data_IF_681762857415
#
_entry.id   IF_681762857415
#
_cell.length_a   1.000
_cell.length_b   1.000
_cell.length_c   1.000
_cell.angle_alpha   90.00
_cell.angle_beta   90.00
_cell.angle_gamma   90.00
#
_symmetry.space_group_name_H-M   'P 1'
#
loop_
_entity.id
_entity.type
_entity.pdbx_description
1 polymer ?
#
# COMPACT_ATOMS: atom_id res chain seq x y z
N UNK A 1 -27.71 -47.88 -40.86
CA UNK A 1 -27.31 -47.53 -39.67
C UNK A 1 -25.70 -47.45 -39.39
N UNK A 2 -25.44 -47.01 -40.70
CA UNK A 2 -23.46 -47.65 -40.03
C UNK A 2 -23.07 -45.87 -40.95
N UNK A 3 -23.90 -44.74 -40.58
CA UNK A 3 -22.94 -43.72 -41.34
C UNK A 3 -22.76 -42.55 -40.56
N UNK A 4 -22.71 -42.94 -38.87
CA UNK A 4 -22.98 -41.60 -37.85
C UNK A 4 -21.63 -41.75 -36.56
N UNK A 5 -20.73 -42.57 -37.06
CA UNK A 5 -19.49 -43.40 -36.24
C UNK A 5 -18.42 -42.56 -36.64
N UNK A 6 -18.40 -42.33 -37.85
CA UNK A 6 -16.76 -41.81 -38.73
C UNK A 6 -16.42 -40.61 -38.46
N UNK A 7 -17.46 -39.07 -38.00
CA UNK A 7 -17.16 -37.85 -37.98
C UNK A 7 -16.80 -37.34 -36.85
N UNK A 8 -16.86 -38.35 -35.72
CA UNK A 8 -16.98 -38.44 -34.37
C UNK A 8 -15.13 -38.38 -34.33
N UNK A 9 -15.06 -39.47 -35.19
CA UNK A 9 -13.13 -39.66 -34.72
C UNK A 9 -12.42 -39.22 -35.66
N UNK A 10 -12.56 -38.33 -36.50
CA UNK A 10 -11.80 -37.57 -37.58
C UNK A 10 -12.31 -36.20 -37.03
N UNK A 11 -13.09 -35.66 -35.98
CA UNK A 11 -13.27 -34.38 -35.39
C UNK A 11 -12.45 -34.22 -34.19
N UNK A 12 -11.95 -35.61 -33.34
CA UNK A 12 -11.19 -35.67 -32.57
C UNK A 12 -9.44 -35.75 -32.63
N UNK A 13 -9.36 -35.95 -33.87
CA UNK A 13 -7.88 -36.00 -34.18
C UNK A 13 -7.65 -34.53 -35.20
N UNK A 14 -8.56 -33.83 -35.84
CA UNK A 14 -8.08 -32.76 -36.01
C UNK A 14 -7.85 -31.56 -35.17
N UNK A 15 -9.21 -31.73 -34.10
CA UNK A 15 -8.92 -30.99 -32.68
C UNK A 15 -7.21 -31.39 -31.73
N UNK A 16 -7.16 -32.33 -31.86
CA UNK A 16 -5.38 -32.98 -31.22
C UNK A 16 -4.30 -32.42 -32.13
N UNK A 17 -4.22 -32.20 -33.36
CA UNK A 17 -3.46 -31.68 -34.21
C UNK A 17 -2.93 -29.56 -33.99
N UNK A 18 -4.07 -29.29 -33.20
CA UNK A 18 -4.08 -28.05 -33.04
C UNK A 18 -3.66 -27.39 -31.55
N UNK A 19 -3.56 -28.31 -30.53
CA UNK A 19 -3.25 -28.31 -29.34
C UNK A 19 -1.37 -28.16 -30.11
N UNK A 20 -0.82 -26.69 -30.56
CA UNK A 20 0.45 -26.27 -30.21
C UNK A 20 0.90 -26.19 -28.86
N UNK A 21 1.81 -26.90 -28.81
CA UNK A 21 2.50 -26.91 -27.19
C UNK A 21 2.89 -25.54 -27.20
N UNK A 22 2.16 -24.45 -26.36
CA UNK A 22 2.52 -23.30 -25.33
C UNK A 22 3.85 -23.70 -24.98
N UNK A 23 4.71 -23.73 -25.61
CA UNK A 23 6.18 -23.67 -25.06
C UNK A 23 6.42 -21.85 -24.08
N UNK A 24 5.69 -22.03 -22.79
CA UNK A 24 5.84 -20.91 -22.48
C UNK A 24 7.48 -20.26 -22.16
N UNK A 25 7.73 -19.00 -22.60
CA UNK A 25 9.61 -18.77 -23.03
C UNK A 25 9.64 -18.38 -21.20
N UNK A 26 11.06 -18.68 -21.29
CA UNK A 26 11.56 -18.24 -19.70
C UNK A 26 11.43 -16.57 -19.25
N UNK A 27 10.47 -16.17 -18.65
CA UNK A 27 10.18 -14.86 -18.05
C UNK A 27 11.45 -13.62 -18.05
N UNK A 28 11.34 -12.73 -19.06
CA UNK A 28 12.42 -11.99 -19.29
C UNK A 28 11.88 -10.18 -19.69
N UNK A 29 11.17 -9.78 -18.86
CA UNK A 29 10.26 -8.54 -18.36
C UNK A 29 11.19 -7.71 -19.03
N UNK A 30 11.11 -6.49 -19.70
CA UNK A 30 11.45 -5.52 -20.27
C UNK A 30 12.22 -4.85 -19.25
N UNK A 31 13.05 -3.91 -19.35
CA UNK A 31 13.90 -3.33 -18.14
C UNK A 31 12.44 -1.62 -18.15
N UNK A 32 12.27 -1.09 -17.17
CA UNK A 32 11.35 0.05 -16.84
C UNK A 32 11.87 0.59 -15.64
N UNK A 33 11.33 1.54 -15.60
CA UNK A 33 11.30 2.48 -14.37
C UNK A 33 9.86 2.84 -14.26
N UNK A 34 9.76 2.66 -12.83
CA UNK A 34 8.84 2.51 -12.14
C UNK A 34 7.94 4.38 -11.37
N UNK A 35 8.05 4.78 -12.00
CA UNK A 35 7.86 6.67 -11.49
C UNK A 35 6.49 6.80 -11.14
N UNK A 36 5.84 6.00 -11.38
CA UNK A 36 4.00 6.21 -10.68
C UNK A 36 3.78 6.03 -9.15
N UNK A 37 2.58 6.15 -8.66
CA UNK A 37 2.67 6.15 -7.50
C UNK A 37 2.46 4.72 -6.49
N UNK A 38 3.15 3.60 -7.33
CA UNK A 38 3.04 2.37 -6.97
C UNK A 38 2.65 1.28 -8.12
N UNK A 39 2.95 0.17 -8.05
CA UNK A 39 4.02 -0.43 -7.66
C UNK A 39 5.00 0.12 -8.26
N UNK A 40 6.09 -0.07 -7.59
CA UNK A 40 7.93 0.78 -7.80
C UNK A 40 8.59 -0.48 -8.31
N UNK A 41 10.01 0.21 -8.50
CA UNK A 41 11.09 -1.19 -8.80
C UNK A 41 11.74 -1.39 -7.40
N UNK A 42 11.52 -3.18 -6.97
CA UNK A 42 12.13 -3.35 -6.12
C UNK A 42 13.62 -2.89 -5.88
N UNK A 43 14.47 -3.07 -4.67
CA UNK A 43 15.58 -3.21 -4.55
C UNK A 43 15.66 -4.31 -4.71
N UNK A 44 17.50 -4.48 -5.70
CA UNK A 44 17.74 -5.98 -6.03
C UNK A 44 18.41 -6.65 -4.64
N UNK A 45 18.46 -6.05 -3.54
CA UNK A 45 18.79 -6.66 -2.63
C UNK A 45 17.62 -7.66 -1.92
N UNK A 46 16.07 -6.94 -1.93
CA UNK A 46 15.13 -7.76 -2.04
C UNK A 46 14.57 -8.61 -2.85
N UNK A 47 15.12 -8.28 -4.31
CA UNK A 47 14.87 -9.71 -4.48
C UNK A 47 15.74 -10.62 -4.70
N UNK A 48 16.77 -10.45 -4.14
CA UNK A 48 18.14 -11.55 -4.01
C UNK A 48 17.73 -12.27 -2.94
N UNK A 49 17.20 -11.42 -1.43
CA UNK A 49 16.48 -12.06 -0.59
C UNK A 49 15.68 -13.18 -1.10
N UNK A 50 14.21 -12.79 -2.24
CA UNK A 50 13.33 -13.24 -1.95
C UNK A 50 13.83 -14.81 -2.87
N UNK A 51 14.83 -14.55 -3.49
CA UNK A 51 15.44 -15.83 -4.15
C UNK A 51 16.36 -16.85 -3.62
N UNK A 52 16.48 -17.06 -2.15
CA UNK A 52 16.84 -17.86 -1.40
C UNK A 52 15.93 -18.43 -1.13
N UNK A 53 17.16 -19.71 -0.90
CA UNK A 53 16.69 -21.33 -0.75
C UNK A 53 14.76 -21.21 0.48
N UNK A 54 14.16 -21.73 -0.03
CA UNK A 54 13.28 -22.11 1.17
C UNK A 54 13.62 -22.92 2.45
N UNK A 55 12.87 -21.98 3.57
CA UNK A 55 13.07 -23.66 4.81
C UNK A 55 11.77 -23.70 5.07
N UNK A 56 11.92 -24.69 5.65
CA UNK A 56 9.97 -25.33 5.94
C UNK A 56 9.34 -24.60 6.63
N UNK A 57 8.22 -24.78 7.35
CA UNK A 57 7.21 -24.20 8.43
C UNK A 57 7.78 -24.17 9.95
N UNK A 58 8.32 -25.91 10.25
CA UNK A 58 8.73 -26.13 11.77
C UNK A 58 10.36 -26.11 11.67
N UNK A 59 10.87 -25.17 10.91
CA UNK A 59 12.13 -25.25 10.67
C UNK A 59 12.93 -24.05 11.65
N UNK A 60 13.81 -24.61 12.94
CA UNK A 60 13.77 -23.08 13.85
C UNK A 60 14.43 -22.00 13.15
N UNK A 61 14.85 -21.97 11.96
CA UNK A 61 15.17 -20.53 11.13
C UNK A 61 14.16 -19.68 11.26
N UNK A 62 13.35 -20.61 10.28
CA UNK A 62 11.89 -19.88 10.39
C UNK A 62 11.09 -19.16 11.62
N UNK A 63 11.78 -19.36 12.41
CA UNK A 63 10.87 -18.94 13.53
C UNK A 63 11.76 -17.75 14.21
N UNK A 64 12.94 -18.15 13.88
CA UNK A 64 14.08 -16.74 14.00
C UNK A 64 13.56 -15.85 12.49
N UNK A 65 13.29 -16.27 11.57
CA UNK A 65 13.09 -14.97 10.67
C UNK A 65 11.82 -14.58 10.64
N UNK A 66 11.07 -14.93 11.23
CA UNK A 66 9.03 -14.32 11.58
C UNK A 66 9.81 -13.53 13.03
N UNK A 67 10.39 -13.99 13.98
CA UNK A 67 10.49 -12.86 15.53
C UNK A 67 11.11 -11.80 14.74
N UNK A 68 12.53 -11.82 13.71
CA UNK A 68 13.47 -10.62 13.55
C UNK A 68 12.38 -9.89 12.61
N UNK A 69 11.59 -10.24 11.96
CA UNK A 69 10.58 -9.37 11.02
C UNK A 69 9.43 -8.67 11.68
N UNK A 70 9.34 -9.48 12.65
CA UNK A 70 8.54 -8.57 13.82
C UNK A 70 9.28 -7.39 14.30
N UNK A 71 10.33 -7.57 14.74
CA UNK A 71 11.28 -6.46 15.75
C UNK A 71 11.66 -5.53 14.84
N UNK A 72 11.66 -6.40 13.86
CA UNK A 72 11.79 -4.75 12.41
C UNK A 72 11.25 -4.32 11.56
N UNK A 73 9.95 -4.89 11.58
CA UNK A 73 8.48 -3.65 11.80
C UNK A 73 7.81 -3.00 12.91
N UNK A 74 8.24 -3.55 14.47
CA UNK A 74 8.48 -2.39 15.10
C UNK A 74 8.90 -1.54 15.26
N UNK A 75 10.38 -1.51 14.71
CA UNK A 75 10.92 -0.34 14.46
C UNK A 75 10.75 0.48 13.18
N UNK A 76 9.90 -0.32 12.34
CA UNK A 76 9.52 0.63 10.77
C UNK A 76 8.47 1.58 11.20
N UNK A 77 7.08 0.54 11.97
CA UNK A 77 6.19 1.60 12.77
C UNK A 77 6.39 2.40 13.56
N UNK A 78 7.55 2.57 14.32
CA UNK A 78 7.51 3.43 15.28
C UNK A 78 6.70 2.55 16.72
N UNK A 79 6.73 1.50 17.04
CA UNK A 79 5.82 0.97 18.38
C UNK A 79 6.48 -0.19 19.02
N UNK A 80 6.31 0.03 20.20
CA UNK A 80 6.52 -0.96 21.04
C UNK A 80 5.40 -2.47 21.21
N UNK A 81 4.17 -2.11 19.93
CA UNK A 81 3.27 -3.20 20.04
C UNK A 81 4.04 -4.62 19.70
N UNK A 82 3.54 -5.94 20.80
CA UNK A 82 4.01 -7.33 20.30
C UNK A 82 3.59 -7.70 19.07
N UNK A 83 2.26 -7.16 18.80
CA UNK A 83 1.44 -7.41 17.78
C UNK A 83 1.59 -6.85 16.44
N UNK A 84 2.67 -6.56 16.49
CA UNK A 84 3.76 -6.13 14.63
C UNK A 84 4.15 -7.59 13.87
N UNK A 85 3.33 -7.59 12.79
CA UNK A 85 3.45 -9.09 12.07
C UNK A 85 3.23 -8.70 10.36
N UNK A 86 3.31 -9.54 9.80
CA UNK A 86 2.70 -9.80 8.39
C UNK A 86 1.46 -10.54 8.32
N UNK A 87 0.33 -10.07 7.55
CA UNK A 87 -0.66 -10.66 6.57
C UNK A 87 -0.36 -11.37 5.10
N UNK A 88 -0.45 -12.17 4.86
CA UNK A 88 -0.12 -13.21 3.16
C UNK A 88 -0.96 -12.31 2.69
N UNK A 89 -0.24 -11.07 1.01
CA UNK A 89 -1.50 -11.39 0.78
C UNK A 89 -0.81 -9.58 0.16
N UNK A 90 -1.47 -8.57 -0.59
CA UNK A 90 -1.19 -7.68 -1.20
C UNK A 90 -1.65 -6.51 0.07
N UNK A 91 -0.86 -5.19 0.12
CA UNK A 91 -1.65 -4.33 0.84
C UNK A 91 -3.03 -4.06 1.40
N UNK A 92 -3.99 -4.73 0.22
CA UNK A 92 -5.39 -5.11 0.59
C UNK A 92 -5.42 -6.28 1.74
N UNK A 93 -5.12 -6.97 1.66
CA UNK A 93 -5.04 -8.06 2.27
C UNK A 93 -4.70 -7.84 4.16
N UNK A 94 -3.82 -7.14 4.28
CA UNK A 94 -3.67 -6.35 5.41
C UNK A 94 -5.29 -5.50 5.92
N UNK A 95 -5.55 -4.48 5.28
CA UNK A 95 -6.63 -3.36 5.46
C UNK A 95 -7.86 -4.23 5.60
N UNK A 96 -8.31 -5.29 5.14
CA UNK A 96 -9.37 -6.22 4.80
C UNK A 96 -9.20 -7.12 6.65
N UNK A 97 -8.18 -7.63 6.32
CA UNK A 97 -7.83 -8.26 7.83
C UNK A 97 -8.15 -7.36 8.70
N UNK A 98 -7.67 -6.23 9.50
CA UNK A 98 -7.75 -5.38 10.03
C UNK A 98 -9.38 -4.91 10.40
N UNK A 99 -10.26 -4.50 9.39
CA UNK A 99 -11.02 -3.98 9.56
C UNK A 99 -12.47 -5.07 9.71
N UNK A 100 -11.95 -6.66 9.07
CA UNK A 100 -12.83 -7.66 9.38
C UNK A 100 -12.97 -7.61 11.07
N UNK A 101 -11.54 -8.11 11.37
CA UNK A 101 -11.46 -8.31 13.05
C UNK A 101 -11.98 -7.32 13.97
N UNK A 102 -11.60 -6.31 13.46
CA UNK A 102 -11.87 -5.01 14.69
C UNK A 102 -13.47 -4.58 14.56
N UNK A 103 -14.09 -4.73 13.37
CA UNK A 103 -15.45 -4.57 13.26
C UNK A 103 -16.09 -5.78 13.31
N UNK A 104 -17.96 -5.33 14.09
CA UNK A 104 -18.71 -6.53 14.26
C UNK A 104 -20.15 -5.92 13.15
N UNK A 105 -21.01 -6.42 12.90
CA UNK A 105 -22.33 -6.36 12.17
C UNK A 105 -22.55 -5.13 13.46
N UNK A 106 -23.47 -4.08 12.94
CA UNK A 106 -23.52 -2.88 13.86
C UNK A 106 -22.63 -1.69 14.29
N UNK A 107 -21.61 -2.29 14.57
CA UNK A 107 -20.94 -1.50 14.98
C UNK A 107 -20.80 -0.21 13.95
N UNK A 108 -20.67 0.84 14.95
CA UNK A 108 -20.41 2.51 13.95
C UNK A 108 -19.09 2.54 13.59
N UNK A 109 -18.42 3.27 12.55
CA UNK A 109 -17.45 3.15 11.91
C UNK A 109 -17.32 5.29 11.40
N UNK A 110 -16.64 5.90 11.64
CA UNK A 110 -16.28 6.92 11.33
C UNK A 110 -15.33 6.72 9.98
N UNK A 111 -15.64 6.98 8.67
CA UNK A 111 -14.55 7.03 7.84
C UNK A 111 -14.42 8.44 7.10
N UNK A 112 -13.42 8.98 7.34
CA UNK A 112 -12.95 10.45 6.39
C UNK A 112 -12.49 9.88 4.84
N UNK A 113 -13.18 10.78 4.24
CA UNK A 113 -12.94 10.30 2.85
C UNK A 113 -12.34 11.90 2.16
N UNK A 114 -11.05 11.79 1.47
CA UNK A 114 -10.54 12.79 0.78
C UNK A 114 -9.37 12.12 -0.36
N UNK A 115 -9.92 11.01 -0.84
CA UNK A 115 -9.67 10.53 -1.85
C UNK A 115 -10.00 8.94 -1.58
N UNK A 116 -9.51 8.23 -3.44
CA UNK A 116 -9.73 6.38 -3.40
C UNK A 116 -10.08 6.12 -2.45
N UNK A 117 -8.61 5.53 -1.49
CA UNK A 117 -8.62 5.01 -0.65
C UNK A 117 -9.56 5.05 0.28
N UNK A 118 -9.90 6.27 1.08
CA UNK A 118 -10.82 6.50 1.96
C UNK A 118 -12.30 5.87 1.32
N UNK A 119 -12.64 6.02 0.10
CA UNK A 119 -13.82 5.13 -0.56
C UNK A 119 -13.76 3.70 -0.15
N UNK A 120 -12.52 2.96 -0.41
CA UNK A 120 -11.81 1.72 -0.19
C UNK A 120 -12.18 1.15 1.24
N UNK A 121 -11.57 2.18 2.15
CA UNK A 121 -12.21 1.49 3.33
C UNK A 121 -13.62 1.67 4.32
N UNK A 122 -14.03 2.84 3.45
CA UNK A 122 -15.45 2.73 3.55
C UNK A 122 -16.09 1.25 2.72
N UNK A 123 -15.74 0.77 1.83
CA UNK A 123 -16.38 -0.24 0.89
C UNK A 123 -16.30 -1.61 1.70
N UNK A 124 -14.96 -1.94 2.56
CA UNK A 124 -14.16 -2.83 3.37
C UNK A 124 -15.11 -2.61 4.58
N UNK A 125 -15.79 -1.60 5.07
CA UNK A 125 -15.95 -1.40 6.83
C UNK A 125 -17.83 -1.98 6.34
N UNK A 126 -18.52 -1.61 5.25
CA UNK A 126 -19.49 -1.24 4.60
C UNK A 126 -19.62 -3.55 4.59
N UNK A 127 -18.86 -3.75 3.86
CA UNK A 127 -18.79 -5.48 3.70
C UNK A 127 -18.55 -6.12 5.04
N UNK A 128 -18.20 -5.97 6.03
CA UNK A 128 -17.94 -5.81 7.59
C UNK A 128 -19.10 -6.18 7.94
N UNK A 129 -20.67 -5.39 7.61
CA UNK A 129 -21.43 -5.15 8.13
C UNK A 129 -21.64 -3.76 9.46
N UNK A 130 -20.70 -3.21 9.30
CA UNK A 130 -20.59 -2.12 10.00
C UNK A 130 -21.60 -0.68 9.84
N UNK A 131 -22.22 0.04 10.67
CA UNK A 131 -22.82 1.18 10.50
C UNK A 131 -21.75 1.94 9.80
N UNK A 132 -21.49 2.56 8.50
CA UNK A 132 -20.14 3.27 8.35
C UNK A 132 -21.18 4.95 8.10
N UNK A 133 -20.41 6.10 8.80
CA UNK A 133 -20.68 7.28 8.54
C UNK A 133 -19.42 8.31 7.95
N UNK A 134 -19.57 8.53 6.61
CA UNK A 134 -18.99 9.15 6.46
C UNK A 134 -18.62 10.54 6.23
N UNK A 135 -17.71 11.29 6.12
CA UNK A 135 -17.25 12.67 5.93
C UNK A 135 -16.52 12.97 4.74
N UNK A 136 -17.18 14.18 3.77
CA UNK A 136 -15.79 13.91 2.50
C UNK A 136 -15.25 15.27 2.48
N UNK A 137 -14.37 15.07 2.14
CA UNK A 137 -13.22 16.72 1.08
C UNK A 137 -13.00 16.78 -0.06
N UNK A 138 -12.83 17.74 -0.39
CA UNK A 138 -12.31 17.68 -2.12
C UNK A 138 -10.87 17.31 -1.95
N UNK A 139 -10.89 16.57 -3.14
CA UNK A 139 -9.71 15.92 -3.35
C UNK A 139 -8.72 16.57 -3.45
N UNK A 140 -7.31 16.37 -2.82
CA UNK A 140 -6.63 16.99 -2.83
C UNK A 140 -6.04 18.39 -1.86
N UNK A 141 -6.85 17.94 -0.53
CA UNK A 141 -7.14 19.01 0.65
C UNK A 141 -7.31 17.70 1.58
N UNK A 142 -7.00 18.05 2.88
CA UNK A 142 -6.90 17.18 4.12
C UNK A 142 -7.73 17.92 5.15
N UNK A 143 -8.15 17.13 5.86
CA UNK A 143 -9.39 17.53 7.84
C UNK A 143 -8.37 17.97 8.68
N UNK A 144 -8.69 19.10 8.61
CA UNK A 144 -8.32 19.35 10.68
C UNK A 144 -8.71 18.72 11.93
N UNK A 145 -8.06 18.84 12.90
CA UNK A 145 -7.95 17.61 13.76
C UNK A 145 -9.47 18.50 14.58
N UNK A 146 -9.80 19.65 14.56
CA UNK A 146 -11.07 19.95 14.80
C UNK A 146 -12.45 19.26 14.28
N UNK A 147 -12.21 19.53 12.72
CA UNK A 147 -13.40 18.70 11.90
C UNK A 147 -13.39 17.66 12.18
N UNK A 148 -12.32 16.43 12.68
CA UNK A 148 -12.41 15.62 13.24
C UNK A 148 -13.00 14.92 14.11
N UNK A 149 -12.99 15.71 15.53
CA UNK A 149 -13.26 15.54 16.39
C UNK A 149 -14.48 16.01 16.56
N UNK A 150 -15.28 17.05 15.91
CA UNK A 150 -16.15 17.40 15.67
C UNK A 150 -17.22 16.23 15.26
N UNK A 151 -16.72 15.64 14.26
CA UNK A 151 -17.67 14.32 13.25
C UNK A 151 -17.45 13.35 14.73
N UNK A 152 -16.09 13.18 14.84
CA UNK A 152 -16.24 11.88 16.45
C UNK A 152 -17.44 11.83 17.42
N UNK A 153 -17.08 13.06 17.80
CA UNK A 153 -18.15 13.44 19.11
C UNK A 153 -19.81 13.35 18.75
N UNK A 154 -19.90 13.23 17.29
CA UNK A 154 -21.13 13.37 16.56
C UNK A 154 -22.25 11.43 16.35
N UNK A 155 -20.83 11.34 15.50
CA UNK A 155 -21.32 9.49 15.49
C UNK A 155 -20.97 8.90 16.59
N UNK A 156 -19.68 9.14 17.95
CA UNK A 156 -19.75 8.24 18.46
C UNK A 156 -18.95 6.71 18.15
N UNK A 157 -18.37 7.05 17.04
CA UNK A 157 -18.15 5.43 16.53
C UNK A 157 -16.99 4.49 17.20
N UNK A 158 -17.38 3.37 17.24
CA UNK A 158 -16.23 2.13 17.72
C UNK A 158 -14.97 2.64 17.14
N UNK A 159 -14.54 3.02 16.16
CA UNK A 159 -13.85 3.23 14.91
C UNK A 159 -14.09 4.27 14.03
N UNK A 160 -12.06 4.97 14.02
CA UNK A 160 -12.31 5.59 12.85
C UNK A 160 -11.17 5.12 12.14
N UNK A 161 -11.83 4.82 10.60
CA UNK A 161 -11.09 4.06 9.55
C UNK A 161 -10.78 5.47 8.60
N UNK A 162 -9.35 5.89 8.61
CA UNK A 162 -8.37 6.99 8.19
C UNK A 162 -7.46 6.34 7.36
N UNK A 163 -7.03 6.80 5.99
CA UNK A 163 -6.23 6.65 5.49
C UNK A 163 -4.89 7.90 5.92
N UNK A 164 -3.98 7.57 5.93
CA UNK A 164 -2.71 8.13 6.46
C UNK A 164 -2.37 9.24 4.89
N UNK A 165 -1.71 8.60 3.88
CA UNK A 165 -1.55 8.98 2.99
C UNK A 165 -2.06 8.53 1.46
N UNK A 166 -2.66 9.46 0.99
CA UNK A 166 -3.50 8.96 -0.47
C UNK A 166 -2.95 9.29 -1.74
N UNK A 167 -2.71 8.23 -2.17
CA UNK A 167 -1.75 8.75 -3.58
C UNK A 167 -2.93 8.73 -4.72
N UNK A 168 -4.16 8.64 -4.50
CA UNK A 168 -4.85 9.03 -5.65
C UNK A 168 -5.45 10.73 -5.78
N UNK A 169 -4.84 11.09 -4.75
CA UNK A 169 -4.46 13.06 -4.23
C UNK A 169 -3.22 13.55 -3.97
N UNK A 170 -2.56 12.78 -4.26
CA UNK A 170 -0.95 13.01 -3.21
C UNK A 170 -0.99 13.84 -1.73
N UNK A 171 -1.88 13.98 -1.23
CA UNK A 171 -2.07 14.63 -0.04
C UNK A 171 -1.64 13.36 1.42
N UNK A 172 -1.19 14.49 2.18
CA UNK A 172 -1.33 13.40 3.68
C UNK A 172 -1.89 13.83 4.77
N UNK A 173 -2.67 13.23 5.34
CA UNK A 173 -3.81 13.67 6.31
C UNK A 173 -2.65 13.66 7.76
N UNK A 174 -2.31 14.63 8.37
CA UNK A 174 -1.58 14.57 9.92
C UNK A 174 -2.64 13.87 10.56
N UNK A 175 -2.27 12.62 11.08
CA UNK A 175 -2.85 12.54 12.49
C UNK A 175 -2.17 12.63 13.96
N UNK A 176 -1.00 13.18 14.19
CA UNK A 176 -0.56 13.76 15.49
C UNK A 176 -1.22 13.93 16.20
N UNK A 177 -2.29 14.62 16.66
CA UNK A 177 -3.55 14.71 17.29
C UNK A 177 -4.26 13.91 17.33
N UNK A 178 -4.72 13.37 16.28
CA UNK A 178 -5.91 12.50 16.12
C UNK A 178 -6.58 10.99 17.05
N UNK A 179 -5.11 10.34 17.48
CA UNK A 179 -5.48 9.33 18.57
C UNK A 179 -5.35 9.09 20.00
N UNK A 180 -5.03 11.03 20.14
CA UNK A 180 -5.33 11.57 21.76
C UNK A 180 -6.97 11.85 21.37
N UNK A 181 -7.31 12.18 20.38
CA UNK A 181 -9.00 12.56 20.15
C UNK A 181 -9.77 11.56 20.27
N UNK A 182 -9.37 10.34 19.47
CA UNK A 182 -10.11 9.17 19.44
C UNK A 182 -10.78 8.53 20.98
N UNK A 183 -8.99 8.68 21.49
CA UNK A 183 -9.09 8.01 23.14
C UNK A 183 -10.32 8.63 23.79
N UNK A 184 -9.98 10.40 23.70
CA UNK A 184 -10.94 11.09 24.64
C UNK A 184 -12.27 10.42 24.50
N UNK A 185 -12.72 9.68 23.35
CA UNK A 185 -14.60 9.84 22.43
C UNK A 185 -14.49 8.47 22.76
N UNK A 186 -13.48 7.37 23.15
CA UNK A 186 -13.45 6.14 23.34
C UNK A 186 -13.22 5.27 22.36
N UNK A 187 -13.18 5.77 20.96
CA UNK A 187 -13.21 5.02 19.77
C UNK A 187 -10.93 4.59 19.48
N UNK A 188 -11.00 3.74 18.77
CA UNK A 188 -10.04 3.42 18.31
C UNK A 188 -9.80 4.21 17.10
N UNK A 189 -8.49 3.61 16.82
CA UNK A 189 -8.03 4.29 15.75
C UNK A 189 -7.01 3.78 14.69
N UNK A 190 -7.77 3.59 13.34
CA UNK A 190 -6.99 2.84 12.02
C UNK A 190 -6.95 3.79 11.32
N UNK A 191 -5.09 2.82 10.57
CA UNK A 191 -5.07 3.97 9.66
C UNK A 191 -4.35 3.10 8.40
N UNK A 192 -4.46 3.08 6.97
CA UNK A 192 -3.56 2.69 5.91
C UNK A 192 -2.54 3.61 5.55
N UNK A 193 -1.62 2.69 5.91
CA UNK A 193 -0.43 3.84 5.89
C UNK A 193 0.24 2.92 4.63
N UNK A 194 -0.32 2.59 3.45
CA UNK A 194 0.44 1.65 2.65
C UNK A 194 1.09 2.35 1.87
N UNK A 195 0.86 3.79 1.58
CA UNK A 195 1.86 4.46 0.28
C UNK A 195 2.65 5.70 1.26
N UNK A 196 2.72 5.15 2.31
CA UNK A 196 3.51 6.93 3.53
C UNK A 196 4.22 5.98 4.12
N UNK A 197 4.13 4.71 4.93
CA UNK A 197 5.29 4.04 5.93
C UNK A 197 6.81 3.77 5.64
N UNK A 198 7.42 4.46 5.67
CA UNK A 198 8.84 4.76 5.15
C UNK A 198 9.60 5.80 4.56
N UNK A 199 7.98 6.63 4.08
CA UNK A 199 8.70 7.88 3.19
C UNK A 199 8.13 8.89 3.43
N UNK A 200 7.29 8.87 4.58
CA UNK A 200 6.65 10.05 5.43
C UNK A 200 6.56 9.90 6.77
N UNK A 201 6.62 10.93 7.46
CA UNK A 201 7.16 10.91 8.89
C UNK A 201 5.91 10.07 9.57
N UNK A 202 5.89 8.68 10.38
CA UNK A 202 4.96 7.99 11.19
C UNK A 202 5.28 7.57 12.45
N UNK A 203 4.78 7.60 13.68
CA UNK A 203 4.93 7.76 14.80
C UNK A 203 3.62 6.77 15.65
N UNK A 204 3.41 5.95 15.20
CA UNK A 204 2.63 5.10 15.29
C UNK A 204 1.94 5.26 16.83
N UNK A 205 3.15 4.81 18.28
CA UNK A 205 2.87 5.19 19.26
C UNK A 205 2.62 6.58 19.82
N UNK A 206 3.10 7.28 19.50
CA UNK A 206 3.39 8.94 19.59
C UNK A 206 2.22 9.78 19.29
N UNK A 207 1.72 9.18 18.36
CA UNK A 207 0.24 9.17 17.28
C UNK A 207 -1.41 8.87 17.99
N UNK A 208 -1.13 7.64 18.82
CA UNK A 208 -2.02 7.09 19.59
C UNK A 208 -2.70 6.09 18.03
N UNK A 209 -2.09 5.65 17.59
CA UNK A 209 -2.78 4.98 16.13
C UNK A 209 -2.60 3.88 17.14
N UNK A 210 -4.15 3.13 17.36
CA UNK A 210 -4.66 1.54 17.78
C UNK A 210 -4.41 0.15 16.72
N UNK A 211 -4.21 0.62 15.44
CA UNK A 211 -4.10 -0.49 14.32
C UNK A 211 -3.58 0.53 13.11
N UNK A 212 -2.14 0.10 12.28
CA UNK A 212 -2.00 0.16 11.36
C UNK A 212 -1.86 -0.88 10.34
N UNK A 213 -2.27 -0.10 9.22
CA UNK A 213 -1.30 -1.99 7.63
C UNK A 213 -0.68 -0.87 6.81
N UNK A 214 0.40 -1.83 5.88
CA UNK A 214 1.23 -0.99 4.96
C UNK A 214 1.21 -1.61 3.98
N UNK A 215 2.12 -1.74 2.82
CA UNK A 215 2.42 -2.40 1.78
C UNK A 215 3.37 -2.04 1.28
N UNK A 216 4.57 -3.53 0.58
CA UNK A 216 5.69 -3.58 0.31
C UNK A 216 5.88 -2.68 -1.07
N UNK A 217 5.18 -2.66 -1.90
CA UNK A 217 5.15 -2.03 -3.15
C UNK A 217 5.36 -0.17 -3.41
N UNK A 218 5.51 0.19 -2.45
CA UNK A 218 5.31 1.21 -2.16
C UNK A 218 6.73 1.82 -1.26
N UNK A 219 6.75 2.96 -0.68
CA UNK A 219 8.50 2.93 0.33
C UNK A 219 8.62 2.32 1.15
N UNK A 220 8.09 1.16 1.24
CA UNK A 220 9.11 -0.39 1.80
C UNK A 220 10.28 -0.77 1.09
N UNK A 221 9.77 -0.50 -0.45
CA UNK A 221 10.54 -0.71 -1.62
C UNK A 221 10.92 -2.21 -1.87
N UNK A 222 9.95 -2.78 -1.60
CA UNK A 222 9.36 -4.70 -1.98
C UNK A 222 8.28 -4.86 -3.50
N UNK A 223 8.27 -6.25 -4.07
CA UNK A 223 7.50 -6.05 -4.70
C UNK A 223 6.12 -6.24 -3.62
N UNK A 224 4.68 -6.16 -4.36
CA UNK A 224 3.29 -6.58 -3.59
C UNK A 224 3.45 -7.95 -3.19
N UNK A 225 2.79 -8.38 -2.05
CA UNK A 225 2.50 -9.61 -1.91
C UNK A 225 2.56 -10.24 -0.22
N UNK A 226 3.19 -8.96 0.65
CA UNK A 226 2.73 -9.16 1.93
C UNK A 226 2.38 -7.46 2.51
N UNK A 227 1.76 -7.59 3.60
CA UNK A 227 1.23 -6.67 4.26
C UNK A 227 1.69 -6.48 5.59
N UNK A 228 2.60 -5.37 5.90
CA UNK A 228 2.74 -5.44 7.55
C UNK A 228 1.40 -4.20 8.23
N UNK A 229 1.24 -5.25 9.53
CA UNK A 229 0.18 -5.11 9.84
C UNK A 229 0.58 -4.83 11.84
N UNK A 230 0.53 -3.59 12.39
CA UNK A 230 0.70 -3.09 14.27
C UNK A 230 -0.37 -3.01 14.59
N UNK A 231 -1.00 -4.03 15.59
CA UNK A 231 -2.05 -3.78 16.85
C UNK A 231 -1.77 -3.35 18.02
N UNK A 232 -2.21 -2.05 18.26
CA UNK A 232 -2.42 -1.90 19.84
C UNK A 232 -2.47 -2.69 20.91
N UNK A 233 -2.66 -2.62 22.30
CA UNK A 233 -2.77 -3.91 23.40
C UNK A 233 -4.65 -3.80 23.32
N UNK A 234 -4.87 -2.20 22.90
CA UNK A 234 -6.90 -2.35 22.99
C UNK A 234 -7.04 -3.02 21.74
N UNK A 235 -6.57 -2.44 20.40
CA UNK A 235 -6.96 -3.63 19.40
C UNK A 235 -7.16 -5.06 19.32
N UNK A 236 -5.68 -5.74 20.03
CA UNK A 236 -5.87 -7.23 20.18
C UNK A 236 -6.60 -7.49 21.19
N UNK A 237 -7.07 -6.88 22.00
CA UNK A 237 -8.45 -6.95 23.22
C UNK A 237 -9.28 -7.08 22.45
N UNK A 238 -9.75 -6.62 21.46
CA UNK A 238 -10.80 -6.33 20.58
C UNK A 238 -11.02 -7.61 19.87
N UNK A 239 -9.95 -7.35 19.22
CA UNK A 239 -9.53 -9.29 18.22
C UNK A 239 -10.06 -10.47 19.20
N UNK A 240 -9.19 -10.58 20.34
CA UNK A 240 -9.01 -11.71 20.84
C UNK A 240 -10.50 -12.14 21.67
N UNK A 241 -11.51 -10.65 21.93
CA UNK A 241 -12.85 -10.79 22.27
C UNK A 241 -13.62 -11.80 21.64
N UNK A 242 -12.87 -11.83 20.16
CA UNK A 242 -13.69 -12.37 18.91
C UNK A 242 -12.95 -13.56 18.54
N UNK A 243 -11.94 -14.11 19.38
CA UNK A 243 -11.16 -15.26 18.72
C UNK A 243 -12.04 -16.54 18.80
N UNK A 244 -12.20 -17.28 17.69
CA UNK A 244 -12.52 -18.54 17.55
C UNK A 244 -11.38 -19.76 17.20
N UNK A 245 -11.66 -21.07 17.63
CA UNK A 245 -10.59 -22.17 17.14
C UNK A 245 -11.51 -22.97 15.66
N UNK A 246 -10.59 -23.08 14.75
CA UNK A 246 -10.70 -23.67 13.69
C UNK A 246 -11.73 -25.46 14.34
N UNK A 247 -12.97 -25.93 13.37
CA UNK A 247 -13.46 -26.29 13.70
C UNK A 247 -12.89 -28.33 13.79
N UNK A 248 -11.42 -28.04 12.48
CA UNK A 248 -10.88 -29.19 12.78
C UNK A 248 -10.04 -29.36 13.74
N UNK A 249 -9.85 -28.31 14.48
CA UNK A 249 -8.27 -28.58 15.60
C UNK A 249 -8.75 -28.28 17.04
N UNK A 250 -10.89 -28.14 17.19
CA UNK A 250 -11.45 -27.58 18.37
C UNK A 250 -11.72 -28.81 19.16
N UNK A 251 -11.18 -28.52 20.78
CA UNK A 251 -11.07 -30.02 21.27
C UNK A 251 -12.82 -29.57 22.19
N UNK A 252 -13.08 -30.41 22.97
CA UNK A 252 -14.24 -30.45 23.75
C UNK A 252 -13.92 -29.43 24.77
N UNK A 253 -15.00 -28.40 25.04
CA UNK A 253 -14.88 -27.23 25.76
C UNK A 253 -13.83 -25.96 25.90
N UNK A 254 -13.71 -26.00 24.04
CA UNK A 254 -13.20 -25.32 23.65
C UNK A 254 -14.31 -24.17 23.40
N UNK A 255 -14.25 -22.75 23.82
CA UNK A 255 -14.85 -21.41 23.90
C UNK A 255 -15.28 -21.25 22.63
N UNK A 256 -16.77 -21.34 22.38
CA UNK A 256 -17.12 -20.79 20.76
C UNK A 256 -18.08 -19.06 21.01
N UNK A 257 -17.44 -18.30 20.53
CA UNK A 257 -17.75 -16.70 20.38
C UNK A 257 -19.59 -16.81 19.65
N UNK A 258 -20.12 -16.18 20.44
CA UNK A 258 -21.09 -15.53 19.70
C UNK A 258 -21.07 -14.81 18.28
N UNK A 259 -19.76 -13.85 18.37
CA UNK A 259 -19.10 -13.08 17.13
C UNK A 259 -18.01 -13.37 16.52
N UNK A 260 -18.04 -14.39 15.86
CA UNK A 260 -16.77 -14.99 15.28
C UNK A 260 -16.38 -13.61 14.27
N UNK A 261 -14.84 -13.86 14.50
CA UNK A 261 -14.47 -12.80 13.07
C UNK A 261 -14.97 -13.76 11.46
N UNK A 262 -15.55 -12.58 10.65
CA UNK A 262 -16.24 -13.35 9.63
C UNK A 262 -14.98 -13.38 8.05
N UNK A 263 -14.13 -13.89 8.50
CA UNK A 263 -13.34 -14.49 7.69
C UNK A 263 -12.61 -15.36 8.07
N UNK A 264 -12.09 -16.74 7.35
CA UNK A 264 -10.81 -17.47 7.66
C UNK A 264 -9.80 -17.14 7.69
N UNK A 265 -9.36 -17.00 6.43
CA UNK A 265 -8.00 -16.29 5.98
C UNK A 265 -7.60 -15.12 7.08
N UNK A 266 -8.33 -14.56 7.04
CA UNK A 266 -8.38 -12.79 7.70
C UNK A 266 -8.82 -13.19 9.14
N UNK A 267 -8.92 -14.01 9.64
CA UNK A 267 -8.86 -13.37 10.99
C UNK A 267 -7.66 -13.43 12.07
N UNK A 268 -7.87 -12.54 12.35
CA UNK A 268 -6.03 -11.83 13.22
C UNK A 268 -6.17 -12.89 14.58
N UNK A 269 -7.19 -13.35 14.83
CA UNK A 269 -6.88 -13.93 16.44
C UNK A 269 -6.56 -15.32 15.86
N UNK A 270 -6.43 -15.94 14.92
CA UNK A 270 -5.53 -17.08 14.52
C UNK A 270 -4.20 -16.80 14.07
N UNK A 271 -4.44 -15.60 13.06
CA UNK A 271 -2.89 -15.17 12.35
C UNK A 271 -2.26 -14.53 13.76
N UNK A 272 -2.52 -13.98 14.87
CA UNK A 272 -1.41 -13.77 16.11
C UNK A 272 -1.18 -14.70 16.62
N UNK A 273 -2.08 -15.87 16.99
CA UNK A 273 -1.59 -16.90 17.49
C UNK A 273 -0.31 -17.84 16.49
N UNK A 274 -0.56 -17.72 15.52
CA UNK A 274 0.67 -18.13 13.79
C UNK A 274 1.92 -17.80 13.96
N UNK A 275 1.84 -16.10 14.64
CA UNK A 275 2.92 -15.51 14.77
C UNK A 275 3.25 -15.17 16.19
N UNK A 276 2.22 -15.94 17.34
CA UNK A 276 2.80 -15.81 18.68
C UNK A 276 3.67 -17.06 18.78
N UNK A 277 4.19 -16.98 20.26
CA UNK A 277 5.16 -18.02 20.85
C UNK A 277 5.06 -19.63 20.51
N UNK A 278 3.81 -19.70 20.16
CA UNK A 278 3.65 -21.22 20.01
C UNK A 278 3.40 -21.59 18.39
N UNK A 279 3.66 -20.42 17.54
CA UNK A 279 3.63 -20.56 16.04
C UNK A 279 2.08 -21.65 15.69
N UNK A 280 1.35 -21.99 15.87
CA UNK A 280 -0.01 -22.14 16.19
C UNK A 280 -0.38 -22.28 14.35
N UNK A 281 -0.44 -23.36 13.58
CA UNK A 281 -0.60 -23.26 12.50
C UNK A 281 -1.33 -22.87 11.89
N UNK A 282 -1.49 -21.52 11.12
CA UNK A 282 -3.08 -21.24 10.58
C UNK A 282 -3.10 -21.48 8.65
N UNK A 283 -1.53 -21.26 8.11
CA UNK A 283 -1.16 -21.33 6.68
C UNK A 283 0.20 -22.02 6.53
N UNK A 284 0.29 -22.06 4.94
CA UNK A 284 1.81 -22.10 4.73
C UNK A 284 2.45 -21.28 4.66
N UNK A 285 3.62 -20.50 5.37
CA UNK A 285 3.90 -18.97 5.12
C UNK A 285 4.27 -18.98 4.05
N UNK A 286 4.07 -18.13 3.32
CA UNK A 286 4.73 -17.29 1.89
C UNK A 286 6.40 -16.91 1.96
N UNK A 287 7.34 -18.01 1.97
CA UNK A 287 8.78 -17.94 2.68
C UNK A 287 9.25 -16.69 1.82
N UNK A 288 9.33 -17.13 0.60
CA UNK A 288 9.93 -16.27 -0.10
C UNK A 288 9.52 -14.32 0.22
N UNK A 289 8.21 -14.27 0.52
CA UNK A 289 7.76 -12.80 0.47
C UNK A 289 7.87 -12.74 2.21
N UNK A 290 8.13 -13.36 3.22
CA UNK A 290 8.31 -13.08 4.00
C UNK A 290 9.99 -12.71 3.75
N UNK A 291 10.81 -13.16 3.13
CA UNK A 291 12.30 -12.90 3.24
C UNK A 291 12.82 -11.64 2.41
N UNK A 292 11.67 -11.28 1.64
CA UNK A 292 11.46 -9.99 0.81
C UNK A 292 10.63 -9.32 1.64
N UNK A 293 10.06 -9.19 2.54
CA UNK A 293 9.42 -7.81 3.84
C UNK A 293 10.35 -8.03 5.11
N UNK A 294 11.76 -9.20 5.32
CA UNK A 294 12.12 -8.98 6.54
C UNK A 294 12.92 -8.02 5.80
N UNK A 295 13.35 -8.93 4.80
CA UNK A 295 14.77 -7.42 3.91
C UNK A 295 14.34 -5.79 3.70
N UNK A 296 13.06 -5.75 3.38
CA UNK A 296 12.53 -4.13 2.91
C UNK A 296 12.47 -3.64 4.19
N UNK A 297 12.55 -4.42 5.69
CA UNK A 297 12.48 -3.77 7.06
C UNK A 297 13.44 -3.75 7.14
N UNK A 298 14.71 -4.38 7.22
CA UNK A 298 16.45 -4.17 7.84
C UNK A 298 16.80 -3.36 6.53
N UNK A 299 16.41 -3.00 5.51
CA UNK A 299 17.09 -1.63 5.02
C UNK A 299 16.70 -0.51 5.18
N UNK A 300 15.54 -0.03 5.48
CA UNK A 300 14.69 1.01 6.38
C UNK A 300 15.50 1.31 7.82
N UNK A 301 15.44 0.42 8.25
CA UNK A 301 16.19 -0.03 9.81
C UNK A 301 17.50 0.92 9.74
N UNK A 302 18.85 0.15 9.01
CA UNK A 302 19.94 0.72 8.63
C UNK A 302 20.26 1.44 8.18
N UNK A 303 19.14 2.28 7.25
CA UNK A 303 19.09 3.84 6.83
C UNK A 303 18.67 4.21 7.81
N UNK A 304 18.09 4.18 8.75
CA UNK A 304 16.64 4.92 9.96
C UNK A 304 16.03 5.91 9.11
N UNK A 305 14.73 5.56 10.11
CA UNK A 305 13.44 6.11 9.42
C UNK A 305 13.22 7.52 9.07
N UNK A 306 14.15 8.94 10.28
CA UNK A 306 14.30 10.14 9.91
C UNK A 306 15.53 10.04 8.43
N UNK A 307 16.00 9.48 8.20
CA UNK A 307 17.26 9.72 7.24
C UNK A 307 16.02 9.31 5.57
N UNK A 308 15.18 7.95 5.95
CA UNK A 308 14.54 7.34 4.64
C UNK A 308 13.77 8.78 4.09
N UNK A 309 12.64 9.22 5.55
CA UNK A 309 11.78 10.48 5.20
C UNK A 309 12.90 12.07 4.53
N UNK A 310 13.82 11.89 4.80
CA UNK A 310 14.36 13.02 4.45
C UNK A 310 14.67 12.92 2.90
N UNK A 311 15.49 11.61 2.50
CA UNK A 311 15.46 10.98 1.47
C UNK A 311 13.76 11.39 0.49
N UNK A 312 13.62 11.17 0.74
CA UNK A 312 11.79 10.69 0.18
C UNK A 312 11.13 12.17 0.01
N UNK A 313 11.48 13.35 1.05
CA UNK A 313 11.32 14.65 0.94
C UNK A 313 12.05 15.48 0.18
N UNK A 314 13.68 15.19 0.07
CA UNK A 314 14.47 15.59 -0.72
C UNK A 314 14.27 15.52 -2.17
N UNK A 315 13.95 13.83 -2.77
CA UNK A 315 14.16 13.69 -3.78
C UNK A 315 12.19 13.85 -4.46
N UNK A 316 11.63 13.87 -3.70
CA UNK A 316 9.68 14.21 -3.80
C UNK A 316 9.65 15.48 -3.95
N UNK A 317 10.76 17.02 -3.49
CA UNK A 317 10.56 18.67 -3.78
C UNK A 317 11.22 18.68 -5.02
N UNK A 318 12.27 18.18 -5.23
CA UNK A 318 13.12 18.05 -6.72
C UNK A 318 12.64 17.65 -7.76
N UNK A 319 11.48 16.71 -7.79
CA UNK A 319 10.34 16.02 -8.66
C UNK A 319 9.78 17.48 -8.67
N UNK A 320 8.98 17.64 -7.55
CA UNK A 320 7.92 18.93 -7.32
C UNK A 320 8.40 20.25 -8.24
N UNK A 321 9.71 20.62 -7.86
CA UNK A 321 10.61 21.95 -8.43
C UNK A 321 10.51 22.25 -10.01
N UNK A 322 11.38 20.42 -10.40
CA UNK A 322 11.24 20.26 -11.68
C UNK A 322 10.14 20.53 -13.07
N UNK A 323 8.86 19.97 -11.96
CA UNK A 323 7.60 19.98 -12.65
C UNK A 323 7.42 21.41 -13.10
N UNK A 324 7.31 21.91 -11.72
CA UNK A 324 7.04 23.69 -12.18
C UNK A 324 8.31 24.27 -12.87
N UNK A 325 9.20 23.42 -12.63
CA UNK A 325 10.70 24.20 -14.35
C UNK A 325 10.41 24.10 -15.52
N UNK A 326 9.43 22.91 -15.91
CA UNK A 326 8.73 22.58 -16.75
C UNK A 326 7.49 23.55 -17.31
N UNK A 327 6.90 24.24 -16.20
CA UNK A 327 5.93 25.17 -16.76
C UNK A 327 4.66 24.50 -16.21
N UNK A 328 4.93 23.37 -15.24
CA UNK A 328 3.40 22.23 -15.10
C UNK A 328 2.70 22.74 -13.67
N UNK A 329 1.72 22.77 -13.55
CA UNK A 329 0.77 23.20 -12.36
C UNK A 329 0.92 21.99 -11.48
N UNK A 330 1.04 22.25 -10.27
CA UNK A 330 1.04 21.09 -9.08
C UNK A 330 -0.81 20.83 -8.80
N UNK A 331 -0.81 19.34 -8.12
CA UNK A 331 -2.21 19.52 -8.14
C UNK A 331 -2.49 19.15 -6.38
N UNK A 332 -3.01 19.74 -5.65
CA UNK A 332 -3.63 19.77 -4.28
C UNK A 332 -2.78 20.74 -3.52
N UNK A 333 -3.06 20.42 -1.91
CA UNK A 333 -2.37 21.66 -1.04
C UNK A 333 -0.97 20.79 -0.94
N UNK A 334 -0.12 21.89 -1.41
CA UNK A 334 1.26 21.48 -1.46
C UNK A 334 2.26 21.71 0.36
N UNK A 335 0.80 22.17 1.17
CA UNK A 335 1.56 22.14 2.62
C UNK A 335 1.73 21.12 3.23
N UNK A 336 0.90 19.69 2.56
CA UNK A 336 0.55 18.78 3.21
C UNK A 336 0.51 17.80 1.90
N UNK A 337 1.57 18.04 1.09
CA UNK A 337 1.94 17.30 -0.39
C UNK A 337 2.62 15.98 0.95
N UNK A 338 2.51 14.69 -0.11
CA UNK A 338 3.45 13.41 0.27
C UNK A 338 4.35 13.71 -0.12
N UNK A 339 5.60 13.18 0.91
CA UNK A 339 7.03 13.05 0.11
C UNK A 339 7.28 12.81 -0.49
N UNK A 340 6.54 11.33 -1.12
CA UNK A 340 6.95 10.30 -1.93
C UNK A 340 6.37 10.32 -3.73
N UNK A 341 4.93 11.49 -3.85
CA UNK A 341 4.57 11.04 -4.71
C UNK A 341 4.06 12.99 -5.32
N UNK A 342 4.01 13.22 -6.58
CA UNK A 342 3.40 14.64 -6.97
C UNK A 342 2.41 14.17 -7.95
N UNK A 343 1.48 15.00 -7.31
CA UNK A 343 0.85 15.56 -8.54
C UNK A 343 0.41 16.14 -9.27
N UNK A 344 0.80 16.41 -10.50
CA UNK A 344 0.58 17.73 -11.65
C UNK A 344 -0.51 17.13 -12.40
N UNK A 345 -1.02 18.97 -12.68
CA UNK A 345 -2.28 18.82 -14.03
C UNK A 345 -1.82 18.46 -15.04
N UNK A 346 -2.74 17.68 -15.81
CA UNK A 346 -2.07 17.28 -17.23
C UNK A 346 -2.26 18.65 -18.46
N UNK A 347 -1.78 19.56 -18.86
CA UNK A 347 -1.55 20.42 -19.60
C UNK A 347 -2.90 20.53 -20.45
N UNK A 348 -3.68 21.79 -21.23
CA UNK A 348 -4.64 21.80 -22.04
C UNK A 348 -4.04 21.57 -23.14
N UNK A 349 -4.81 20.75 -23.90
CA UNK A 349 -4.57 20.29 -24.99
C UNK A 349 -3.70 19.12 -25.54
N UNK A 350 -3.06 18.14 -24.28
CA UNK A 350 -2.63 17.03 -24.52
C UNK A 350 -3.31 16.06 -24.25
N UNK A 351 -2.96 14.60 -25.10
CA UNK A 351 -3.63 13.48 -24.62
C UNK A 351 -2.63 12.63 -23.07
N UNK A 352 -3.15 13.32 -22.64
CA UNK A 352 -2.80 12.32 -21.11
C UNK A 352 -2.63 10.99 -21.01
N UNK A 353 -2.88 10.58 -21.51
CA UNK A 353 -3.01 8.71 -21.90
C UNK A 353 -1.97 8.90 -22.61
N UNK A 354 -1.91 8.99 -24.53
CA UNK A 354 -0.82 9.57 -25.15
C UNK A 354 0.64 9.48 -24.86
N UNK A 355 0.46 10.42 -23.87
CA UNK A 355 1.64 11.11 -23.52
C UNK A 355 2.55 9.72 -22.35
N UNK A 356 1.19 9.56 -21.40
CA UNK A 356 1.86 8.36 -20.31
C UNK A 356 2.53 7.07 -21.67
N UNK A 357 1.84 6.63 -22.62
CA UNK A 357 2.40 5.54 -23.74
C UNK A 357 3.40 5.69 -24.17
N UNK A 358 3.80 6.94 -24.47
CA UNK A 358 5.06 7.49 -25.05
C UNK A 358 5.81 7.60 -24.28
N UNK A 359 5.97 7.64 -22.90
CA UNK A 359 6.73 7.91 -21.87
C UNK A 359 7.24 6.37 -21.64
N UNK A 360 6.07 5.57 -21.42
CA UNK A 360 6.23 4.05 -21.50
C UNK A 360 7.07 3.40 -22.68
N UNK A 361 7.10 3.87 -23.93
CA UNK A 361 7.68 2.82 -25.25
C UNK A 361 8.78 3.44 -25.27
N UNK A 362 9.11 5.09 -25.73
CA UNK A 362 10.18 4.96 -26.07
C UNK A 362 11.19 6.04 -25.00
N UNK A 363 10.89 5.78 -23.35
CA UNK A 363 11.65 5.81 -22.31
C UNK A 363 12.07 5.13 -21.28
N UNK A 364 10.74 3.89 -21.40
CA UNK A 364 10.77 3.08 -20.38
C UNK A 364 10.46 3.37 -19.46
N UNK A 365 9.74 4.61 -18.66
CA UNK A 365 9.29 5.20 -17.54
C UNK A 365 7.85 5.29 -17.58
N UNK A 366 7.27 4.64 -16.48
CA UNK A 366 6.28 4.54 -16.29
C UNK A 366 5.26 5.54 -15.35
N UNK A 367 4.78 6.78 -15.88
CA UNK A 367 3.84 7.37 -14.62
C UNK A 367 2.64 6.52 -14.63
N UNK A 368 1.74 7.27 -12.97
CA UNK A 368 0.25 6.90 -12.76
C UNK A 368 -0.79 8.36 -13.83
N UNK A 369 -1.72 7.75 -14.33
CA UNK A 369 -3.17 8.72 -14.35
C UNK A 369 -3.87 8.74 -12.61
N UNK A 370 -4.39 9.88 -12.53
CA UNK A 370 -5.65 9.75 -11.12
C UNK A 370 -7.03 8.83 -11.59
N UNK A 371 -7.56 9.05 -11.00
CA UNK A 371 -9.23 8.06 -10.48
C UNK A 371 -10.10 9.22 -10.40
N UNK A 372 -11.31 8.64 -10.87
CA UNK A 372 -12.25 9.31 -10.28
C UNK A 372 -12.41 11.34 -11.28
N UNK A 373 -12.40 11.44 -10.32
CA UNK A 373 -13.02 13.14 -10.86
C UNK A 373 -11.69 13.46 -11.39
N UNK A 374 -10.44 12.91 -11.16
CA UNK A 374 -9.19 13.58 -11.40
C UNK A 374 -8.50 12.82 -12.93
N UNK A 375 -9.29 11.74 -13.21
CA UNK A 375 -9.05 10.98 -14.10
C UNK A 375 -8.67 11.79 -15.53
N UNK A 376 -8.14 11.33 -16.37
CA UNK A 376 -7.55 12.64 -17.59
C UNK A 376 -7.14 13.94 -17.11
N UNK A 377 -7.07 14.03 -16.16
CA UNK A 377 -6.58 15.53 -15.37
C UNK A 377 -5.39 15.76 -14.67
N UNK A 378 -5.12 14.80 -14.22
CA UNK A 378 -4.01 14.75 -13.39
C UNK A 378 -2.83 13.61 -13.37
N UNK A 379 -1.47 13.63 -13.80
CA UNK A 379 -0.66 12.74 -13.82
C UNK A 379 -0.27 12.88 -12.19
N UNK A 380 0.42 11.05 -11.73
CA UNK A 380 0.91 11.26 -10.65
C UNK A 380 2.46 10.61 -10.84
N UNK A 381 3.55 11.01 -10.32
CA UNK A 381 4.31 11.01 -10.57
C UNK A 381 5.16 10.81 -8.79
N UNK A 382 5.34 9.43 -8.63
CA UNK A 382 5.99 9.12 -7.32
C UNK A 382 7.78 9.01 -7.32
N UNK A 383 8.55 9.07 -6.33
CA UNK A 383 9.40 9.22 -5.89
C UNK A 383 9.79 8.24 -4.70
N UNK A 384 9.41 6.55 -4.74
CA UNK A 384 9.31 5.83 -3.74
C UNK A 384 10.38 4.81 -3.59
N UNK A 385 10.71 4.53 -2.23
CA UNK A 385 10.93 3.46 -2.19
C UNK A 385 13.16 3.57 -3.05
N UNK A 386 13.04 2.26 -3.52
CA UNK A 386 14.05 2.49 -4.57
C UNK A 386 14.49 3.31 -5.28
N UNK A 387 13.39 3.85 -5.88
CA UNK A 387 13.28 4.80 -6.85
C UNK A 387 13.50 6.19 -6.38
N UNK A 388 13.50 6.54 -5.45
CA UNK A 388 13.59 7.53 -5.16
C UNK A 388 15.59 7.74 -4.70
N UNK A 389 15.67 8.98 -6.08
CA UNK A 389 17.34 8.64 -6.48
C UNK A 389 16.66 9.52 -7.58
N UNK A 390 18.27 10.34 -7.23
CA UNK A 390 18.66 11.38 -8.19
C UNK A 390 18.42 11.52 -9.54
N UNK A 391 19.00 10.07 -10.11
CA UNK A 391 19.37 9.53 -11.49
C UNK A 391 17.53 9.70 -11.68
N UNK A 392 16.87 9.05 -11.29
CA UNK A 392 15.68 8.51 -11.37
C UNK A 392 14.40 10.02 -11.69
N UNK A 393 14.89 10.92 -10.48
CA UNK A 393 13.97 12.14 -10.92
C UNK A 393 14.53 12.85 -12.30
N UNK A 394 16.11 13.26 -12.39
CA UNK A 394 16.54 13.57 -13.22
C UNK A 394 15.81 13.22 -14.80
N UNK A 395 16.17 11.70 -14.62
CA UNK A 395 15.96 11.20 -16.07
C UNK A 395 14.38 11.49 -16.44
N UNK A 396 13.67 10.98 -15.77
CA UNK A 396 11.97 11.03 -15.64
C UNK A 396 11.45 12.74 -16.22
N UNK A 397 12.22 13.95 -15.56
CA UNK A 397 12.21 15.06 -16.38
C UNK A 397 12.34 15.49 -17.12
N UNK A 398 13.75 14.52 -18.17
CA UNK A 398 14.20 15.08 -18.99
C UNK A 398 13.70 14.32 -20.52
N UNK A 399 12.93 12.86 -19.56
CA UNK A 399 11.46 12.46 -20.73
C UNK A 399 10.65 12.79 -20.59
N UNK A 400 10.14 13.52 -19.89
CA UNK A 400 8.95 14.43 -19.86
C UNK A 400 8.77 15.48 -20.69
N UNK A 401 9.52 16.45 -20.70
CA UNK A 401 9.97 17.31 -21.07
C UNK A 401 10.01 16.95 -22.48
N UNK A 402 10.60 16.14 -23.35
CA UNK A 402 10.80 15.49 -24.84
C UNK A 402 9.19 14.93 -25.10
N UNK A 403 8.67 14.35 -24.20
CA UNK A 403 6.68 14.15 -24.69
C UNK A 403 6.55 15.18 -24.71
N UNK A 404 6.48 16.14 -24.06
CA UNK A 404 5.55 17.44 -23.90
C UNK A 404 5.69 18.10 -24.91
N UNK A 405 7.31 17.95 -25.22
CA UNK A 405 7.20 19.44 -27.02
C UNK A 405 7.11 18.51 -27.87
N UNK A 406 7.31 17.33 -27.99
CA UNK A 406 6.75 16.50 -29.31
C UNK A 406 4.55 16.67 -29.80
N UNK A 407 4.36 16.64 -28.15
CA UNK A 407 2.59 16.98 -27.94
C UNK A 407 2.35 18.53 -28.39
N UNK A 408 2.76 19.37 -28.28
CA UNK A 408 2.93 20.81 -28.76
C UNK A 408 3.04 21.81 -27.63
N UNK A 409 3.52 21.35 -26.51
CA UNK A 409 3.62 22.02 -25.47
C UNK A 409 4.60 23.11 -25.23
N UNK A 410 4.51 24.44 -25.10
CA UNK A 410 5.58 25.16 -25.39
C UNK A 410 6.61 25.32 -23.46
N UNK A 411 6.86 23.93 -23.02
CA UNK A 411 8.05 24.27 -22.33
C UNK A 411 9.31 24.36 -22.08
N UNK A 412 9.79 24.84 -21.09
CA UNK A 412 11.40 25.38 -21.13
C UNK A 412 12.47 24.40 -21.60
N UNK A 413 13.12 24.88 -22.37
CA UNK A 413 14.07 23.65 -22.46
C UNK A 413 14.84 23.56 -21.45
N UNK A 414 15.16 22.11 -21.14
CA UNK A 414 15.93 22.14 -19.97
C UNK A 414 15.38 22.32 -18.27
N UNK A 415 14.19 23.16 -18.77
CA UNK A 415 14.16 24.27 -16.74
C UNK A 415 13.69 22.90 -16.06
N UNK A 416 13.51 21.62 -16.50
CA UNK A 416 12.79 20.76 -15.64
C UNK A 416 13.92 20.17 -14.69
N UNK A 417 15.22 19.25 -15.85
CA UNK A 417 16.22 19.45 -14.96
C UNK A 417 16.95 20.20 -14.18
N UNK A 418 17.25 21.80 -14.91
CA UNK A 418 17.77 22.39 -14.31
C UNK A 418 17.20 23.01 -12.85
N UNK A 419 15.80 22.88 -12.76
CA UNK A 419 15.21 23.72 -11.58
C UNK A 419 15.22 22.58 -10.07
N UNK A 420 15.20 21.41 -10.96
CA UNK A 420 15.37 19.89 -9.96
C UNK A 420 17.07 19.77 -9.23
N UNK A 421 17.99 19.97 -10.32
CA UNK A 421 19.35 20.67 -9.80
C UNK A 421 19.44 21.77 -8.95
N UNK A 422 19.12 22.84 -9.54
CA UNK A 422 18.90 24.05 -8.09
C UNK A 422 18.09 23.40 -6.70
N UNK A 423 17.18 22.83 -6.55
CA UNK A 423 16.60 22.19 -6.03
C UNK A 423 17.93 21.37 -4.65
N UNK A 424 18.46 20.79 -6.09
CA UNK A 424 19.43 19.83 -4.77
C UNK A 424 20.88 20.33 -4.49
N UNK A 425 21.12 21.47 -4.58
CA UNK A 425 22.48 22.68 -3.93
C UNK A 425 22.11 23.12 -3.00
#
# INVERSE_FOLDING_TARGET
>A
MIGYWNSWITGRRAAEKQRTRMTAQPIAPPQRLLMGPGPINADPRVLRAMSAGLVGQYDPAMTEYMNETMELYRGVFRTANEATLLVDGTSRAGIEAALVSLLEPGDRVLVPVFGRFGHLLREIAERSGAEVHVIEREWGTVFTAAELEAAIADVKPKLVAIVHGDTSTTVAQPLDELGAICAKHGALLYTDATASLGGNEFELDAWGVDAATAGLQKCLGGPSGSAPISLSAKAVEVVNGRKSIEAGIRSAGDAVTAHPIRSNYFDLSQILDYWGPKRLNHHTEATSMLYGARECARLLVEEGLPAAWERHRLHGGAMAAGLVGLGLTLFGDQSVRMNNVVGVQIPEGIDGDGARATLLADFGIEIGTSFGPLHGRVWRIGTMGYNTRRDAVLVTLAALEQVLRRGGVGVPVGGGVDAALEYYA
#
